data_IF_052458730248
#
_entry.id   IF_052458730248
#
_cell.length_a   1.000
_cell.length_b   1.000
_cell.length_c   1.000
_cell.angle_alpha   90.00
_cell.angle_beta   90.00
_cell.angle_gamma   90.00
#
_symmetry.space_group_name_H-M   'P 1'
#
loop_
_entity.id
_entity.type
_entity.pdbx_description
1 polymer ?
#
# COMPACT_ATOMS: atom_id res chain seq x y z
N UNK A 1 -9.61 -21.88 1.14
CA UNK A 1 -10.80 -21.58 0.39
C UNK A 1 -11.03 -20.45 1.41
N UNK A 2 -11.19 -19.28 1.03
CA UNK A 2 -11.88 -17.79 1.70
C UNK A 2 -12.80 -17.82 0.73
N UNK A 3 -13.87 -17.52 1.29
CA UNK A 3 -14.99 -16.72 0.81
C UNK A 3 -15.45 -15.56 1.42
N UNK A 4 -15.76 -14.49 0.62
CA UNK A 4 -16.19 -13.15 0.74
C UNK A 4 -17.34 -12.73 0.21
N UNK A 5 -18.31 -12.65 0.92
CA UNK A 5 -19.61 -12.21 0.82
C UNK A 5 -20.03 -11.01 1.02
N UNK A 6 -20.35 -10.28 0.09
CA UNK A 6 -20.42 -8.69 0.24
C UNK A 6 -22.49 -8.87 -0.13
N UNK A 7 -22.78 -8.05 0.87
CA UNK A 7 -24.84 -8.24 1.40
C UNK A 7 -24.90 -6.88 1.52
N UNK A 8 -25.59 -5.94 1.00
CA UNK A 8 -26.27 -5.17 1.50
C UNK A 8 -28.04 -5.54 1.43
N UNK A 9 -28.52 -4.33 2.26
CA UNK A 9 -29.75 -4.55 2.72
C UNK A 9 -30.68 -6.19 2.70
N UNK A 10 -29.40 -7.05 3.47
CA UNK A 10 -29.90 -8.50 4.08
C UNK A 10 -29.59 -9.65 2.25
N UNK A 11 -29.40 -8.62 1.13
CA UNK A 11 -29.46 -9.44 -0.41
C UNK A 11 -27.80 -9.34 -0.47
N UNK A 12 -27.70 -10.57 -1.09
CA UNK A 12 -26.24 -11.20 -1.44
C UNK A 12 -25.67 -10.40 -3.17
N UNK A 13 -24.98 -9.64 -2.90
CA UNK A 13 -23.99 -8.61 -4.16
C UNK A 13 -23.52 -9.20 -4.48
N UNK A 14 -22.66 -9.64 -3.94
CA UNK A 14 -20.92 -10.63 -4.64
C UNK A 14 -20.31 -11.32 -3.38
N UNK A 15 -20.22 -12.01 -4.34
CA UNK A 15 -18.96 -13.50 -3.93
C UNK A 15 -17.69 -13.44 -4.55
N UNK A 16 -16.68 -13.20 -3.42
CA UNK A 16 -15.36 -13.09 -4.15
C UNK A 16 -15.24 -14.47 -3.51
N UNK A 17 -14.67 -15.70 -4.16
CA UNK A 17 -13.63 -17.30 -3.86
C UNK A 17 -11.90 -17.16 -3.98
N UNK A 18 -11.30 -16.69 -3.23
CA UNK A 18 -10.10 -17.09 -2.94
C UNK A 18 -9.47 -18.21 -2.64
N UNK A 19 -8.16 -18.88 -3.63
CA UNK A 19 -8.22 -20.52 -3.20
C UNK A 19 -6.48 -19.82 -2.48
N UNK A 20 -6.67 -20.49 -0.84
CA UNK A 20 -5.03 -20.59 0.07
C UNK A 20 -3.83 -20.87 -0.54
N UNK A 21 -3.20 -20.21 -1.28
CA UNK A 21 -1.47 -20.59 -1.63
C UNK A 21 -1.42 -20.79 -3.15
N UNK A 22 -2.53 -20.47 -4.11
CA UNK A 22 -2.51 -20.28 -5.27
C UNK A 22 -1.44 -19.08 -5.75
N UNK A 23 -1.93 -17.82 -5.21
CA UNK A 23 -1.33 -16.91 -5.76
C UNK A 23 0.01 -15.50 -4.84
N UNK A 24 0.74 -16.78 -3.88
CA UNK A 24 1.75 -16.12 -3.34
C UNK A 24 2.65 -14.86 -4.24
N UNK A 25 2.50 -13.96 -3.87
CA UNK A 25 3.50 -12.52 -4.36
C UNK A 25 2.84 -12.40 -5.49
N UNK A 26 1.46 -12.24 -5.89
CA UNK A 26 0.64 -11.86 -6.59
C UNK A 26 0.73 -10.04 -6.33
N UNK A 27 0.18 -9.36 -7.38
CA UNK A 27 -0.13 -7.93 -7.59
C UNK A 27 -0.87 -7.38 -6.71
N UNK A 28 -0.56 -6.65 -5.50
CA UNK A 28 -1.03 -6.04 -4.66
C UNK A 28 -1.18 -6.75 -3.37
N UNK A 29 -1.13 -8.05 -3.06
CA UNK A 29 -0.35 -8.93 -2.13
C UNK A 29 0.85 -7.78 -1.18
N UNK A 30 0.28 -7.99 -0.09
CA UNK A 30 1.15 -7.05 1.32
C UNK A 30 2.35 -8.35 2.06
N UNK A 31 3.04 -8.05 2.37
CA UNK A 31 3.81 -8.57 3.62
C UNK A 31 4.68 -7.47 4.06
N UNK A 32 4.93 -8.25 5.63
CA UNK A 32 5.64 -7.88 6.36
C UNK A 32 7.30 -8.38 5.97
N UNK A 33 8.11 -7.32 5.11
CA UNK A 33 9.58 -7.64 5.14
C UNK A 33 10.58 -7.72 5.77
N UNK A 34 11.54 -7.98 5.36
CA UNK A 34 12.92 -7.17 6.71
C UNK A 34 13.84 -6.99 5.19
N UNK A 35 14.68 -5.94 5.33
CA UNK A 35 15.67 -5.41 4.73
C UNK A 35 17.15 -6.59 4.97
N UNK A 36 17.67 -7.06 3.60
CA UNK A 36 18.24 -8.07 3.65
C UNK A 36 19.93 -7.22 3.41
N UNK A 37 19.42 -6.08 2.39
CA UNK A 37 20.59 -5.78 1.65
C UNK A 37 20.16 -4.00 1.31
N UNK A 38 21.11 -3.34 0.95
CA UNK A 38 20.96 -1.82 0.76
C UNK A 38 22.15 -2.04 -1.03
N UNK A 39 21.54 -0.98 -1.91
CA UNK A 39 22.44 -1.12 -3.47
C UNK A 39 22.63 0.14 -3.49
N UNK A 40 23.43 0.87 -3.12
CA UNK A 40 23.38 2.86 -2.91
C UNK A 40 23.75 2.85 -4.75
N UNK A 41 24.29 2.34 -5.10
CA UNK A 41 24.31 2.05 -7.15
C UNK A 41 22.93 2.44 -7.70
N UNK A 42 22.23 1.56 -6.99
CA UNK A 42 21.03 1.14 -7.60
C UNK A 42 19.72 2.31 -6.82
N UNK A 43 20.47 2.69 -6.12
CA UNK A 43 18.93 2.99 -5.09
C UNK A 43 18.36 2.44 -4.90
N UNK A 44 18.15 1.18 -4.05
CA UNK A 44 17.64 0.53 -4.07
C UNK A 44 17.79 -0.58 -2.70
N UNK A 45 16.58 -1.55 -2.12
CA UNK A 45 17.02 -2.16 -1.07
C UNK A 45 16.39 -3.80 -1.70
N UNK A 46 16.85 -4.62 -1.11
CA UNK A 46 17.05 -6.07 -1.39
C UNK A 46 15.78 -6.16 0.47
N UNK A 47 14.46 -7.09 -0.43
CA UNK A 47 13.71 -7.38 1.02
C UNK A 47 13.49 -8.66 1.37
N UNK A 48 13.72 -9.12 2.29
CA UNK A 48 12.89 -10.56 2.92
C UNK A 48 11.48 -10.47 2.82
N UNK A 49 10.71 -11.24 1.97
CA UNK A 49 9.38 -11.60 2.14
C UNK A 49 8.76 -12.76 2.01
N UNK A 50 9.90 -13.87 2.49
CA UNK A 50 9.52 -15.26 2.50
C UNK A 50 9.54 -15.69 1.06
N UNK A 51 9.77 -14.91 -0.03
CA UNK A 51 9.99 -15.66 -1.67
C UNK A 51 11.52 -15.82 -1.53
N UNK A 52 11.50 -17.03 -2.34
CA UNK A 52 12.95 -17.67 -2.77
C UNK A 52 14.38 -16.74 -2.94
N UNK A 53 13.86 -15.63 -4.07
CA UNK A 53 14.10 -14.65 -4.70
C UNK A 53 14.01 -13.31 -3.88
N UNK A 54 15.13 -12.89 -3.15
CA UNK A 54 14.82 -11.33 -2.04
C UNK A 54 14.42 -10.47 -3.22
N UNK A 55 13.54 -9.91 -2.71
CA UNK A 55 12.45 -8.66 -3.35
C UNK A 55 12.87 -7.46 -3.69
N UNK A 56 12.46 -6.72 -4.74
CA UNK A 56 13.21 -5.16 -4.92
C UNK A 56 12.76 -4.48 -4.85
N UNK A 57 12.83 -3.03 -3.86
CA UNK A 57 12.35 -1.95 -3.27
C UNK A 57 13.52 -0.92 -3.90
N UNK A 58 12.84 -0.51 -4.69
CA UNK A 58 13.38 1.38 -5.22
C UNK A 58 12.98 1.97 -4.40
N UNK A 59 13.86 3.29 -4.13
CA UNK A 59 13.97 4.78 -3.29
C UNK A 59 12.74 4.68 -3.78
N UNK A 60 12.62 5.65 -5.38
CA UNK A 60 11.19 5.63 -5.96
C UNK A 60 9.95 4.98 -5.03
N UNK A 61 9.74 3.98 -5.18
CA UNK A 61 8.51 3.17 -4.54
C UNK A 61 8.51 3.15 -3.01
N UNK A 62 9.21 4.34 -1.92
CA UNK A 62 9.20 4.30 -0.70
C UNK A 62 7.76 5.18 -0.62
N UNK A 63 7.43 5.99 -1.44
CA UNK A 63 6.36 6.71 -1.28
C UNK A 63 6.37 7.90 -0.13
N UNK A 64 5.34 9.21 -0.84
CA UNK A 64 5.83 9.99 -0.03
C UNK A 64 5.33 9.73 2.06
N UNK A 65 4.38 8.46 2.63
CA UNK A 65 3.81 8.67 3.72
C UNK A 65 4.72 7.63 4.48
N UNK A 66 5.87 7.22 4.04
CA UNK A 66 6.90 6.02 4.00
C UNK A 66 7.43 6.01 5.71
N UNK A 67 7.53 7.15 5.96
CA UNK A 67 7.70 7.36 7.60
C UNK A 67 6.47 7.25 8.23
N UNK A 68 5.51 7.93 8.47
CA UNK A 68 4.52 7.55 8.80
C UNK A 68 4.18 6.50 8.78
N UNK A 69 3.82 5.31 7.96
CA UNK A 69 3.68 3.66 7.94
C UNK A 69 4.79 3.26 8.46
N UNK A 70 6.09 3.85 8.83
CA UNK A 70 6.76 2.94 9.76
C UNK A 70 6.38 3.27 11.36
N UNK A 71 6.18 4.67 11.44
CA UNK A 71 5.58 4.97 12.80
C UNK A 71 4.28 4.00 13.09
N UNK A 72 3.67 3.90 12.35
CA UNK A 72 2.02 3.30 12.61
C UNK A 72 2.37 1.63 12.56
N UNK A 73 3.04 1.23 11.93
CA UNK A 73 3.65 -0.31 11.76
C UNK A 73 4.64 -0.89 13.37
N UNK A 74 5.16 0.04 14.29
CA UNK A 74 6.07 -0.06 15.08
C UNK A 74 5.20 0.51 16.71
N UNK A 75 4.02 1.34 16.11
CA UNK A 75 3.48 1.00 17.22
C UNK A 75 2.44 -0.34 17.58
N UNK A 76 1.58 -0.85 15.91
CA UNK A 76 1.08 -1.75 15.86
C UNK A 76 1.86 -2.91 16.11
N UNK A 77 3.10 -3.30 16.22
CA UNK A 77 4.06 -4.51 16.45
C UNK A 77 4.33 -4.51 18.26
N UNK A 78 4.87 -3.14 18.61
CA UNK A 78 5.08 -2.65 20.05
C UNK A 78 3.84 -3.15 20.92
N UNK A 79 2.80 -2.09 20.64
CA UNK A 79 1.50 -2.78 21.14
C UNK A 79 0.68 -3.60 20.73
N UNK A 80 0.44 -5.11 20.76
CA UNK A 80 -0.26 -6.16 20.13
C UNK A 80 -1.65 -6.21 20.81
N UNK A 81 -2.31 -5.61 21.67
CA UNK A 81 -3.49 -5.42 22.38
C UNK A 81 -4.57 -4.39 21.85
N UNK A 82 -3.64 -3.03 20.77
CA UNK A 82 -4.84 -2.01 20.24
C UNK A 82 -4.50 -1.95 19.17
N UNK A 83 -5.07 -1.87 18.19
CA UNK A 83 -4.45 -0.88 16.45
C UNK A 83 -4.87 0.05 16.98
N UNK A 84 -3.87 0.61 16.71
CA UNK A 84 -4.24 2.35 16.46
C UNK A 84 -4.64 2.57 15.41
N UNK A 85 -5.44 3.89 15.61
CA UNK A 85 -6.24 3.97 14.87
C UNK A 85 -5.25 5.19 13.58
N UNK A 86 -5.66 5.24 12.65
CA UNK A 86 -4.78 5.48 11.36
C UNK A 86 -4.66 6.92 11.18
N UNK A 87 -5.74 7.77 11.61
CA UNK A 87 -5.99 9.29 11.86
C UNK A 87 -5.68 9.92 13.40
N UNK A 88 -5.10 8.97 13.58
CA UNK A 88 -4.75 9.25 15.63
C UNK A 88 -3.30 9.23 15.32
N UNK A 89 -2.60 8.52 14.04
CA UNK A 89 -0.85 8.70 13.67
C UNK A 89 -0.69 9.99 13.77
N UNK A 90 0.24 10.64 14.66
CA UNK A 90 0.76 11.66 14.31
C UNK A 90 2.17 11.27 13.00
N UNK A 91 1.47 12.83 12.10
CA UNK A 91 2.44 12.65 10.22
C UNK A 91 3.53 13.20 11.08
N UNK A 92 4.65 12.01 9.81
CA UNK A 92 6.03 12.49 9.44
C UNK A 92 6.49 12.85 8.82
N UNK A 93 7.60 13.48 8.13
CA UNK A 93 7.90 14.44 7.38
C UNK A 93 7.78 13.47 5.97
N UNK A 94 7.21 14.01 4.74
CA UNK A 94 7.17 13.13 3.41
C UNK A 94 8.68 12.87 2.88
N UNK A 95 8.98 11.90 2.86
CA UNK A 95 10.34 11.33 2.17
C UNK A 95 10.86 12.59 0.76
N UNK A 96 11.52 13.02 1.01
CA UNK A 96 11.65 13.58 -0.26
C UNK A 96 11.73 13.42 -2.15
N UNK A 97 11.53 13.63 -2.74
CA UNK A 97 11.37 13.47 -4.05
C UNK A 97 12.64 13.03 -4.57
N UNK A 98 14.15 13.83 -4.55
CA UNK A 98 15.10 12.65 -4.84
C UNK A 98 15.76 12.91 -3.09
N UNK A 99 16.70 11.92 -2.81
CA UNK A 99 17.27 11.10 -2.07
C UNK A 99 17.82 9.67 -2.13
N UNK A 100 18.29 9.20 -1.00
CA UNK A 100 18.93 7.82 -1.02
C UNK A 100 18.18 6.77 -0.23
N UNK A 101 17.84 6.02 -0.82
CA UNK A 101 17.09 4.99 0.32
C UNK A 101 18.19 4.64 1.40
N UNK A 102 19.14 4.38 1.73
CA UNK A 102 20.09 4.22 2.39
C UNK A 102 19.99 5.14 3.74
N UNK A 103 19.06 6.73 3.58
CA UNK A 103 18.14 7.65 4.24
C UNK A 103 17.85 7.07 5.28
N UNK A 104 16.98 6.34 4.55
CA UNK A 104 15.93 5.67 5.34
C UNK A 104 15.46 4.39 5.56
N UNK A 105 16.37 3.03 5.09
CA UNK A 105 16.54 2.29 5.71
C UNK A 105 17.91 1.68 5.75
N UNK A 106 17.49 0.71 6.96
CA UNK A 106 18.91 -0.19 7.34
C UNK A 106 19.06 -1.68 6.81
N UNK A 107 20.07 -2.41 6.57
CA UNK A 107 20.21 -3.98 6.80
C UNK A 107 19.20 -4.37 8.10
N UNK A 108 18.52 -5.27 7.87
CA UNK A 108 17.60 -5.62 9.35
C UNK A 108 16.26 -5.27 10.13
N UNK A 109 16.03 -3.52 8.88
CA UNK A 109 14.97 -2.83 9.13
C UNK A 109 13.55 -3.65 8.65
N UNK A 110 12.56 -3.38 9.55
CA UNK A 110 11.27 -4.21 8.78
C UNK A 110 10.10 -3.45 8.69
N UNK A 111 9.50 -3.73 7.19
CA UNK A 111 8.45 -2.79 6.78
C UNK A 111 7.41 -3.40 6.42
N UNK A 112 6.24 -2.60 6.18
CA UNK A 112 5.29 -3.09 5.36
C UNK A 112 5.84 -2.89 3.47
N UNK A 113 5.52 -3.38 2.62
CA UNK A 113 5.76 -3.54 1.14
C UNK A 113 4.51 -4.44 0.59
N UNK A 114 4.66 -3.69 -0.52
CA UNK A 114 2.89 -4.39 -1.54
C UNK A 114 3.65 -4.74 -2.73
N UNK A 115 3.27 -5.84 -3.10
CA UNK A 115 3.99 -6.33 -4.44
C UNK A 115 3.49 -5.53 -5.79
N UNK A 116 4.39 -4.75 -6.67
CA UNK A 116 3.80 -4.15 -7.90
C UNK A 116 4.02 -5.23 -8.96
N UNK A 117 5.07 -5.63 -9.10
CA UNK A 117 5.02 -7.07 -10.18
C UNK A 117 5.77 -8.21 -9.16
N UNK A 118 4.89 -9.14 -10.02
CA UNK A 118 4.95 -10.73 -9.77
C UNK A 118 6.24 -11.18 -10.16
N UNK A 119 6.95 -12.32 -9.45
CA UNK A 119 8.59 -13.04 -9.75
C UNK A 119 8.74 -13.27 -10.70
N UNK A 120 9.52 -13.08 -11.68
CA UNK A 120 9.62 -13.37 -13.34
C UNK A 120 11.03 -14.22 -13.38
N UNK A 121 11.05 -15.31 -13.72
CA UNK A 121 12.71 -16.03 -14.04
C UNK A 121 13.24 -16.14 -13.10
N UNK A 122 14.27 -15.41 -13.06
CA UNK A 122 15.55 -15.61 -11.90
C UNK A 122 15.06 -14.02 -10.90
N UNK A 123 14.41 -13.25 -10.90
CA UNK A 123 14.26 -11.92 -10.63
C UNK A 123 13.21 -12.25 -9.37
N UNK A 124 13.30 -12.12 -8.31
CA UNK A 124 12.20 -12.19 -6.84
C UNK A 124 11.25 -10.44 -7.07
N UNK A 125 10.07 -10.42 -6.59
CA UNK A 125 9.07 -9.89 -7.03
C UNK A 125 9.33 -8.05 -6.39
N UNK A 126 9.09 -7.31 -7.52
CA UNK A 126 9.37 -5.68 -7.47
C UNK A 126 7.98 -5.69 -5.96
N UNK A 127 8.71 -4.47 -4.77
CA UNK A 127 7.93 -3.99 -4.19
C UNK A 127 7.52 -2.21 -4.19
N UNK A 128 6.59 -2.46 -3.71
CA UNK A 128 6.56 -0.83 -3.38
C UNK A 128 6.02 -0.52 -1.95
N UNK A 129 6.64 0.33 -1.13
CA UNK A 129 6.45 0.60 0.43
C UNK A 129 5.15 1.64 0.63
N UNK A 130 4.61 2.53 -0.56
CA UNK A 130 3.53 2.70 -0.43
C UNK A 130 2.19 1.91 -0.87
N UNK A 131 1.63 1.75 0.17
CA UNK A 131 0.29 0.92 0.06
C UNK A 131 -0.93 1.18 -0.11
N UNK A 132 -0.98 0.22 -1.42
CA UNK A 132 -2.81 1.29 -2.06
C UNK A 132 -3.90 -0.40 -1.77
N UNK A 133 -4.94 -0.30 -1.24
CA UNK A 133 -6.38 -0.61 -1.47
C UNK A 133 -7.05 -0.84 -2.40
N UNK A 134 -7.04 -1.33 -3.53
CA UNK A 134 -7.77 -1.16 -5.12
C UNK A 134 -9.34 -2.29 -4.56
N UNK A 135 -9.84 -1.42 -4.26
CA UNK A 135 -11.18 -1.89 -5.39
C UNK A 135 -11.74 -1.64 -6.49
N UNK A 136 -13.01 -1.74 -6.90
CA UNK A 136 -14.15 -2.17 -8.32
C UNK A 136 -13.32 -0.40 -9.02
N UNK A 137 -14.34 0.59 -8.29
CA UNK A 137 -14.12 1.59 -8.49
C UNK A 137 -12.91 3.11 -7.71
N UNK A 138 -12.29 2.25 -6.83
CA UNK A 138 -11.73 2.80 -6.17
C UNK A 138 -10.34 2.49 -5.36
N UNK A 139 -9.31 3.10 -5.55
CA UNK A 139 -8.20 2.84 -4.51
C UNK A 139 -8.03 3.70 -3.29
N UNK A 140 -7.97 3.05 -1.88
CA UNK A 140 -7.33 3.80 -0.97
C UNK A 140 -5.79 3.56 -0.57
N UNK A 141 -5.75 4.68 -0.07
CA UNK A 141 -4.62 4.93 0.24
C UNK A 141 -4.05 5.24 1.88
N UNK A 142 -3.59 4.87 2.83
CA UNK A 142 -3.47 5.27 4.20
C UNK A 142 -2.56 6.33 4.14
N UNK A 143 -2.96 7.14 5.15
CA UNK A 143 -1.85 8.21 5.81
C UNK A 143 -1.79 9.49 4.74
N UNK A 144 -2.75 9.54 3.73
CA UNK A 144 -2.81 10.69 3.04
C UNK A 144 -4.51 11.13 2.75
N UNK A 145 -4.52 11.99 2.94
CA UNK A 145 -6.06 12.73 2.84
C UNK A 145 -6.36 13.26 0.91
N UNK A 146 -5.40 12.79 0.69
CA UNK A 146 -6.36 13.87 -0.76
C UNK A 146 -6.90 13.01 -1.60
N UNK A 147 -7.94 13.55 -1.85
CA UNK A 147 -8.99 12.66 -2.77
C UNK A 147 -8.56 13.04 -4.50
N UNK A 148 -8.21 12.18 -5.28
CA UNK A 148 -8.31 11.95 -6.80
C UNK A 148 -9.27 11.67 -7.36
N UNK A 149 -9.53 12.14 -8.66
CA UNK A 149 -10.43 11.64 -9.80
C UNK A 149 -9.93 11.38 -11.01
N UNK A 150 -10.00 9.93 -11.66
CA UNK A 150 -9.38 9.83 -13.00
C UNK A 150 -9.62 10.81 -13.82
N UNK A 151 -8.12 10.88 -14.78
CA UNK A 151 -8.21 12.21 -15.71
C UNK A 151 -9.30 11.28 -16.78
N UNK A 152 -9.23 10.12 -17.28
CA UNK A 152 -10.56 9.18 -17.92
C UNK A 152 -12.16 10.38 -17.61
N UNK A 153 -12.22 10.60 -16.59
CA UNK A 153 -13.37 11.31 -16.24
C UNK A 153 -13.58 13.02 -16.82
N UNK A 154 -13.47 13.35 -18.26
CA UNK A 154 -13.46 14.65 -19.15
C UNK A 154 -14.12 15.82 -18.21
N UNK A 155 -15.46 15.56 -17.85
CA UNK A 155 -16.28 16.60 -17.61
C UNK A 155 -16.08 16.90 -16.34
N UNK A 156 -15.62 18.41 -16.41
CA UNK A 156 -15.43 19.17 -15.13
C UNK A 156 -16.42 19.02 -13.65
N UNK A 157 -17.52 19.10 -13.95
CA UNK A 157 -18.82 19.29 -13.31
C UNK A 157 -19.00 17.63 -12.45
N UNK A 158 -18.37 16.48 -13.49
CA UNK A 158 -18.71 15.26 -12.99
C UNK A 158 -17.75 14.73 -11.96
N UNK A 159 -16.30 15.35 -12.26
CA UNK A 159 -15.29 15.09 -11.54
C UNK A 159 -15.50 16.41 -10.14
N UNK A 160 -15.79 17.35 -10.45
CA UNK A 160 -16.51 18.50 -8.61
C UNK A 160 -17.46 17.55 -8.22
N UNK A 161 -18.28 16.83 -8.89
CA UNK A 161 -19.85 16.40 -8.27
C UNK A 161 -18.81 15.08 -7.42
N UNK A 162 -17.85 14.21 -7.80
CA UNK A 162 -17.67 12.84 -7.42
C UNK A 162 -16.41 13.01 -6.40
N UNK A 163 -15.86 14.12 -6.66
CA UNK A 163 -14.29 14.79 -5.60
C UNK A 163 -15.63 15.17 -4.05
N UNK A 164 -16.22 15.92 -3.93
CA UNK A 164 -17.38 16.23 -3.12
C UNK A 164 -18.03 15.09 -2.27
N UNK A 165 -18.79 14.12 -2.79
CA UNK A 165 -19.26 12.99 -2.89
C UNK A 165 -18.35 12.16 -2.12
N UNK A 166 -17.03 11.14 -2.66
CA UNK A 166 -16.35 10.80 -2.01
C UNK A 166 -15.72 11.71 -0.60
N UNK A 167 -15.42 13.12 -1.26
CA UNK A 167 -14.79 13.57 0.64
C UNK A 167 -15.94 13.33 1.66
N UNK A 168 -17.15 13.11 1.51
CA UNK A 168 -18.19 13.28 2.66
C UNK A 168 -18.21 11.61 2.84
N UNK A 169 -17.53 10.52 2.52
CA UNK A 169 -17.66 9.77 2.93
C UNK A 169 -16.20 8.38 3.35
N UNK A 170 -15.60 9.04 2.55
CA UNK A 170 -14.23 8.45 3.18
C UNK A 170 -13.94 8.31 4.26
N UNK A 171 -12.98 6.98 4.59
CA UNK A 171 -12.41 6.75 6.42
C UNK A 171 -11.40 7.92 5.92
N UNK A 172 -11.76 8.68 7.83
CA UNK A 172 -10.44 9.41 8.01
C UNK A 172 -9.30 8.60 8.30
N UNK A 173 -8.12 9.45 7.57
CA UNK A 173 -6.41 9.05 7.64
C UNK A 173 -6.18 8.53 6.60
N UNK A 174 -7.45 8.27 5.22
CA UNK A 174 -6.78 7.98 4.09
C UNK A 174 -7.27 8.63 2.94
N UNK A 175 -6.39 8.98 1.78
CA UNK A 175 -6.49 8.83 0.59
C UNK A 175 -7.76 8.42 -0.57
N UNK A 176 -8.22 9.16 -1.53
CA UNK A 176 -9.14 7.82 -2.50
C UNK A 176 -8.77 8.61 -3.83
N UNK A 177 -8.51 7.45 -4.82
CA UNK A 177 -8.52 7.26 -6.14
C UNK A 177 -9.99 7.18 -6.13
N UNK A 178 -10.84 8.17 -7.44
CA UNK A 178 -11.74 7.28 -7.66
C UNK A 178 -10.69 7.26 -9.48
N UNK A 179 -11.67 5.86 -9.72
CA UNK A 179 -11.72 5.35 -10.59
C UNK A 179 -12.70 5.38 -11.72
N UNK A 180 -12.53 4.93 -13.10
CA UNK A 180 -13.01 4.90 -13.75
C UNK A 180 -13.69 3.33 -14.52
#
# INVERSE_FOLDING_TARGET
EVAIALTEDDRLMEVNREQRGKDTFAVGNIYYGRVKKIMPALNAAFVDVGHEKEAFLHYLDLGTAFLTTQKYVTKLVSDRRRIPEIHKIERQPECAKEGQIADYLKVGDTLLVQVTKEPINSKGPRLSAEISITGRNFVLIPFIEKVMVSNKISRNSERGRLKQLVQSIKPQGFGLIVLT
#
